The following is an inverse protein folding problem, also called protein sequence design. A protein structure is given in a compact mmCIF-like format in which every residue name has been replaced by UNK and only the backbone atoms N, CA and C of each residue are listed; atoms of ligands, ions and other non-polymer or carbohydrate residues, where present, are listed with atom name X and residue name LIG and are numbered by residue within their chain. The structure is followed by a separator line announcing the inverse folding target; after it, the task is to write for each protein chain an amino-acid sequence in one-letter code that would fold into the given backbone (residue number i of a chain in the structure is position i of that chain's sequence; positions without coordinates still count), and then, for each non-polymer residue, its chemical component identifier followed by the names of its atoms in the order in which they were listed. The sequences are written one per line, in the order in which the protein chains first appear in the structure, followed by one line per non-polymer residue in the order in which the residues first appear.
data_IF_283131792530
#
_entry.id   IF_283131792530
#
_cell.length_a   1.000
_cell.length_b   1.000
_cell.length_c   1.000
_cell.angle_alpha   90.00
_cell.angle_beta   90.00
_cell.angle_gamma   90.00
#
_symmetry.space_group_name_H-M   'P 1'
#
loop_
_entity.id
_entity.type
_entity.pdbx_description
1 polymer ?
#
# COMPACT_ATOMS: atom_id res chain seq x y z
N UNK A 1 8.26 30.13 -7.09
CA UNK A 1 8.01 28.55 -7.18
C UNK A 1 9.53 27.90 -6.54
N UNK A 2 9.92 27.15 -5.64
CA UNK A 2 10.34 25.96 -5.53
C UNK A 2 10.80 25.17 -6.79
N UNK A 3 12.16 25.28 -7.33
CA UNK A 3 12.88 24.41 -7.96
C UNK A 3 12.58 22.81 -7.28
N UNK A 4 11.95 22.38 -7.73
CA UNK A 4 12.36 20.82 -7.28
C UNK A 4 12.80 19.64 -8.35
N UNK A 5 13.72 18.76 -7.88
CA UNK A 5 14.25 17.54 -8.66
C UNK A 5 12.93 16.57 -8.98
N UNK A 6 12.97 16.15 -10.33
CA UNK A 6 12.10 15.23 -11.12
C UNK A 6 13.02 14.21 -11.91
N UNK A 7 12.51 12.90 -11.32
CA UNK A 7 12.73 11.72 -12.00
C UNK A 7 11.46 11.31 -13.11
N UNK A 8 11.59 10.92 -14.15
CA UNK A 8 10.37 10.51 -15.14
C UNK A 8 10.98 9.40 -15.53
N UNK A 9 10.57 7.87 -14.85
CA UNK A 9 10.71 6.66 -15.61
C UNK A 9 9.84 6.35 -16.97
N UNK A 10 9.96 6.57 -17.62
CA UNK A 10 9.46 5.79 -18.78
C UNK A 10 9.28 4.39 -18.86
N UNK A 11 8.55 3.63 -20.05
CA UNK A 11 9.05 2.45 -20.20
C UNK A 11 10.00 2.23 -20.43
N UNK A 12 10.78 2.40 -20.94
CA UNK A 12 12.21 1.87 -22.11
C UNK A 12 13.49 2.29 -20.82
N UNK A 13 13.03 2.43 -19.30
CA UNK A 13 13.80 3.17 -18.58
C UNK A 13 14.16 1.65 -18.18
N UNK A 14 15.50 1.59 -17.99
CA UNK A 14 16.02 0.07 -16.65
C UNK A 14 15.11 -0.36 -15.60
N UNK A 15 14.89 0.56 -14.76
CA UNK A 15 13.85 0.41 -13.59
C UNK A 15 12.32 0.48 -13.80
N UNK A 16 11.65 0.37 -14.95
CA UNK A 16 10.60 0.31 -14.91
C UNK A 16 9.85 -0.43 -14.48
N UNK A 17 9.88 -1.55 -14.62
CA UNK A 17 9.13 -2.99 -14.28
C UNK A 17 9.44 -3.27 -13.52
N UNK A 18 10.35 -2.88 -12.08
CA UNK A 18 10.62 -3.13 -10.90
C UNK A 18 9.69 -2.31 -10.02
N UNK A 19 9.37 -0.98 -10.50
CA UNK A 19 8.57 0.06 -10.02
C UNK A 19 7.31 -0.06 -10.41
N UNK A 20 6.94 -0.41 -11.10
CA UNK A 20 5.71 -0.86 -11.92
C UNK A 20 5.10 -2.41 -10.99
N UNK A 21 5.89 -3.35 -10.77
CA UNK A 21 5.66 -4.63 -9.96
C UNK A 21 5.18 -4.16 -8.45
N UNK A 22 6.32 -3.16 -7.78
CA UNK A 22 6.26 -2.61 -6.36
C UNK A 22 4.78 -1.46 -6.64
N UNK A 23 4.16 -0.95 -7.16
CA UNK A 23 2.97 -0.03 -7.25
C UNK A 23 1.79 -1.01 -7.58
N UNK A 24 1.76 -2.07 -7.99
CA UNK A 24 0.98 -2.80 -8.14
C UNK A 24 1.05 -3.63 -7.03
N UNK A 25 1.77 -4.18 -6.32
CA UNK A 25 1.55 -4.65 -5.08
C UNK A 25 1.23 -3.82 -3.48
N UNK A 26 2.02 -2.36 -3.92
CA UNK A 26 1.34 -1.50 -3.27
C UNK A 26 -0.38 -1.18 -3.21
N UNK A 27 -0.67 -1.00 -4.78
CA UNK A 27 -2.41 -1.01 -4.56
C UNK A 27 -2.84 -2.17 -4.05
N UNK A 28 -2.33 -3.31 -4.38
CA UNK A 28 -3.04 -4.68 -3.67
C UNK A 28 -3.37 -3.90 -2.34
N UNK A 29 -2.07 -4.05 -1.45
CA UNK A 29 -2.16 -4.12 -0.14
C UNK A 29 -3.36 -2.66 0.63
N UNK A 30 -3.16 -1.72 -0.26
CA UNK A 30 -3.90 -0.90 -0.08
C UNK A 30 -5.17 -1.19 -0.33
N UNK A 31 -5.40 -1.93 -0.97
CA UNK A 31 -7.23 -2.80 -1.47
C UNK A 31 -7.68 -3.34 -0.35
N UNK A 32 -6.41 -4.28 0.13
CA UNK A 32 -6.93 -5.26 1.21
C UNK A 32 -7.49 -4.25 2.16
N UNK A 33 -6.71 -3.50 2.94
CA UNK A 33 -6.60 -2.49 3.76
C UNK A 33 -7.94 -1.77 3.96
N UNK A 34 -8.35 -1.50 2.77
CA UNK A 34 -9.70 -0.89 2.42
C UNK A 34 -10.98 -1.24 2.89
N UNK A 35 -10.65 -2.95 2.39
CA UNK A 35 -11.73 -3.72 2.01
C UNK A 35 -12.19 -3.85 3.95
N UNK A 36 -11.32 -4.22 4.55
CA UNK A 36 -10.76 -4.65 5.78
C UNK A 36 -12.05 -3.50 6.87
N UNK A 37 -10.96 -2.76 6.21
CA UNK A 37 -11.69 -1.03 7.04
C UNK A 37 -13.19 -0.33 6.65
N UNK A 38 -13.57 -1.27 5.47
CA UNK A 38 -15.31 -0.43 4.92
C UNK A 38 -16.41 -1.55 5.66
N UNK A 39 -15.30 -3.12 5.35
CA UNK A 39 -16.14 -4.18 6.34
C UNK A 39 -16.31 -4.31 7.80
N UNK A 40 -15.79 -3.16 8.58
CA UNK A 40 -15.92 -2.95 9.52
C UNK A 40 -16.55 -1.86 10.07
N UNK A 41 -16.56 -0.66 8.83
CA UNK A 41 -17.79 0.35 8.97
C UNK A 41 -19.08 -0.13 8.90
N UNK A 42 -19.53 -1.26 8.20
CA UNK A 42 -20.84 -1.18 7.51
C UNK A 42 -21.58 -2.12 8.61
N UNK A 43 -20.44 -3.25 9.62
CA UNK A 43 -20.78 -3.78 10.43
C UNK A 43 -20.84 -3.61 12.06
N UNK A 44 -20.18 -2.39 11.80
CA UNK A 44 -20.09 -1.31 13.27
C UNK A 44 -20.33 0.15 13.23
N UNK A 45 -20.45 0.49 12.19
CA UNK A 45 -20.44 1.66 12.04
C UNK A 45 -19.48 3.01 13.10
N UNK A 46 -19.02 2.37 12.95
CA UNK A 46 -17.27 2.45 13.45
C UNK A 46 -16.23 2.98 12.34
N UNK A 47 -15.25 3.59 12.95
CA UNK A 47 -13.94 3.33 12.59
C UNK A 47 -12.86 2.36 12.90
N UNK A 48 -12.27 1.74 11.86
CA UNK A 48 -11.57 0.89 12.28
C UNK A 48 -10.00 1.34 13.41
N UNK A 49 -9.27 0.97 14.37
CA UNK A 49 -8.45 1.57 14.41
C UNK A 49 -7.12 1.35 13.92
N UNK A 50 -6.66 2.18 13.39
CA UNK A 50 -4.73 1.61 12.25
C UNK A 50 -3.70 0.40 12.99
N UNK A 51 -4.03 0.44 14.54
CA UNK A 51 -3.21 -0.12 15.49
C UNK A 51 -3.75 -1.81 14.88
N UNK A 52 -5.34 -2.14 15.11
CA UNK A 52 -5.83 -3.07 14.84
C UNK A 52 -5.88 -3.29 13.43
N UNK A 53 -5.96 -2.64 12.60
CA UNK A 53 -5.68 -3.27 10.93
C UNK A 53 -4.25 -3.71 11.00
N UNK A 54 -3.48 -2.74 11.05
CA UNK A 54 -1.86 -3.23 11.11
C UNK A 54 -2.42 -4.47 11.63
N UNK A 55 -2.43 -5.10 12.78
CA UNK A 55 -2.27 -6.56 13.70
C UNK A 55 -2.99 -7.23 12.50
N UNK A 56 -4.16 -7.40 11.92
CA UNK A 56 -4.96 -7.66 10.91
C UNK A 56 -4.05 -8.26 9.60
N UNK A 57 -3.50 -6.95 8.75
CA UNK A 57 -3.00 -6.99 7.71
C UNK A 57 -1.44 -7.57 7.78
N UNK A 58 -0.41 -7.45 9.19
CA UNK A 58 1.05 -7.69 9.12
C UNK A 58 1.35 -8.89 8.77
N UNK A 59 0.32 -10.38 8.80
CA UNK A 59 0.45 -11.37 8.67
C UNK A 59 0.30 -11.69 7.34
N UNK A 60 -0.18 -11.13 6.35
CA UNK A 60 -1.09 -11.36 5.21
C UNK A 60 0.14 -11.41 4.12
N UNK A 61 -0.49 -12.03 2.73
CA UNK A 61 1.02 -12.07 1.73
C UNK A 61 1.13 -10.74 0.94
N UNK A 62 -0.24 -9.65 0.79
CA UNK A 62 -0.22 -8.77 0.23
C UNK A 62 0.69 -7.53 1.25
N UNK A 63 0.34 -7.91 2.35
CA UNK A 63 1.68 -6.97 3.24
C UNK A 63 3.16 -7.49 3.04
N UNK A 64 3.26 -8.68 2.92
CA UNK A 64 4.67 -9.31 3.44
C UNK A 64 5.43 -9.69 1.95
N UNK A 65 4.54 -9.36 0.85
CA UNK A 65 5.02 -9.21 -0.76
C UNK A 65 5.58 -7.67 -0.90
N UNK A 66 5.97 -6.78 0.49
CA UNK A 66 6.68 -5.86 -0.22
C UNK A 66 7.76 -5.71 1.07
N UNK A 67 8.40 -5.01 1.42
CA UNK A 67 9.95 -4.59 2.54
C UNK A 67 8.92 -4.14 3.16
N UNK A 68 8.87 -4.49 4.97
CA UNK A 68 8.15 -4.82 5.74
C UNK A 68 8.12 -2.84 6.09
N UNK A 69 9.48 -2.22 6.13
CA UNK A 69 9.45 -0.63 6.22
C UNK A 69 8.64 0.29 5.54
N UNK A 70 8.71 -0.12 4.00
CA UNK A 70 7.17 0.71 3.31
C UNK A 70 5.70 -0.10 3.19
N UNK A 71 5.37 -0.89 3.76
CA UNK A 71 4.45 -1.82 4.29
C UNK A 71 3.65 -1.60 5.31
N UNK A 72 4.56 -0.95 6.30
CA UNK A 72 4.30 0.51 7.25
C UNK A 72 4.23 1.89 6.84
N UNK A 73 2.99 2.56 6.87
CA UNK A 73 3.01 3.92 6.76
C UNK A 73 2.15 4.30 7.94
#
# INVERSE_FOLDING_TARGET
MKLVERHIITKNHPFWSDIDHKAFLSKNLFNLANYHYRQYFFQHHQKLNFNQLYHQLSQTDDYKALPTKVSKQ
#
